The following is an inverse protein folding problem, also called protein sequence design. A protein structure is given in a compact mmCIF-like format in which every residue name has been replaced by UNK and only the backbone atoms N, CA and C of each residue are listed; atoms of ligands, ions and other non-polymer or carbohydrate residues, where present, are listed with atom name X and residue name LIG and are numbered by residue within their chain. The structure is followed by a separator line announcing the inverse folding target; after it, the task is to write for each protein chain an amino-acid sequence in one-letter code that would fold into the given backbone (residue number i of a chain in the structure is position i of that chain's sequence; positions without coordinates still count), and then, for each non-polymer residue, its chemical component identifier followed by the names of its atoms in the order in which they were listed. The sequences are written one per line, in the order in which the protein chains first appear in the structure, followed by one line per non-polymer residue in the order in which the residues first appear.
data_IF_028093054038
#
_entry.id   IF_028093054038
#
_cell.length_a   1.000
_cell.length_b   1.000
_cell.length_c   1.000
_cell.angle_alpha   90.00
_cell.angle_beta   90.00
_cell.angle_gamma   90.00
#
_symmetry.space_group_name_H-M   'P 1'
#
loop_
_entity.id
_entity.type
_entity.pdbx_description
1 polymer ?
#
# COMPACT_ATOMS: atom_id res chain seq x y z
N UNK A 1 16.96 19.44 -0.43
CA UNK A 1 17.94 18.72 -0.86
C UNK A 1 18.12 17.41 -1.30
N UNK A 2 19.37 16.52 -1.40
CA UNK A 2 19.29 15.70 -1.95
C UNK A 2 19.13 14.71 -0.81
N UNK A 3 19.83 14.92 0.57
CA UNK A 3 19.52 14.17 1.74
C UNK A 3 18.28 14.02 2.25
N UNK A 4 16.85 15.35 1.92
CA UNK A 4 15.59 15.14 2.45
C UNK A 4 14.77 13.96 1.57
N UNK A 5 15.29 14.21 -0.17
CA UNK A 5 14.71 13.40 -1.04
C UNK A 5 15.41 12.11 -0.86
N UNK A 6 16.76 11.64 -0.29
CA UNK A 6 17.32 10.61 -0.33
C UNK A 6 16.60 9.94 0.84
N UNK A 7 16.30 10.67 2.07
CA UNK A 7 15.58 10.00 3.50
C UNK A 7 14.12 10.08 3.34
N UNK A 8 13.30 10.63 2.28
CA UNK A 8 11.72 10.00 1.96
C UNK A 8 11.43 8.82 1.28
N UNK A 9 12.89 8.52 -0.09
CA UNK A 9 13.02 7.33 -0.39
C UNK A 9 13.18 5.96 0.18
N UNK A 10 13.99 6.04 1.31
CA UNK A 10 14.19 5.44 2.36
C UNK A 10 13.03 5.40 3.02
N UNK A 11 12.39 5.99 3.38
CA UNK A 11 11.02 5.92 3.94
C UNK A 11 10.01 5.50 3.74
N UNK A 12 9.92 5.75 2.80
CA UNK A 12 8.94 5.35 1.44
C UNK A 12 9.28 4.03 0.96
N UNK A 13 10.41 3.10 0.71
CA UNK A 13 11.09 1.67 0.83
C UNK A 13 10.70 1.17 1.73
N UNK A 14 10.78 1.59 2.80
CA UNK A 14 10.97 0.93 4.68
C UNK A 14 9.36 0.69 4.89
N UNK A 15 8.53 1.48 3.82
CA UNK A 15 7.13 1.42 4.59
C UNK A 15 6.56 0.30 2.93
N UNK A 16 6.80 0.14 2.47
CA UNK A 16 6.55 -1.05 1.32
C UNK A 16 6.67 -2.15 1.53
N UNK A 17 8.24 -2.27 2.22
CA UNK A 17 8.34 -3.82 2.47
C UNK A 17 7.81 -4.06 3.94
N UNK A 18 7.47 -3.11 4.56
CA UNK A 18 7.06 -3.63 6.10
C UNK A 18 5.57 -4.00 5.30
N UNK A 19 4.77 -3.47 4.36
CA UNK A 19 3.57 -3.76 3.89
C UNK A 19 3.31 -5.26 2.91
N UNK A 20 4.37 -5.60 2.97
CA UNK A 20 4.25 -6.74 1.92
C UNK A 20 4.59 -7.83 2.50
N UNK A 21 5.53 -7.54 3.64
CA UNK A 21 6.11 -8.82 4.86
C UNK A 21 4.07 -8.64 5.44
N UNK A 22 3.88 -7.88 5.71
CA UNK A 22 2.30 -7.77 6.79
C UNK A 22 1.43 -8.48 5.76
N UNK A 23 1.04 -8.05 4.29
CA UNK A 23 0.20 -8.72 3.65
C UNK A 23 0.44 -9.91 3.58
N UNK A 24 1.76 -10.70 3.65
CA UNK A 24 1.97 -11.95 2.96
C UNK A 24 0.90 -13.00 4.09
N UNK A 25 2.16 -12.16 5.58
CA UNK A 25 1.83 -13.04 6.30
C UNK A 25 0.31 -13.49 7.43
N UNK A 26 -0.42 -11.91 6.55
CA UNK A 26 -2.24 -11.76 6.92
C UNK A 26 -2.92 -13.25 6.16
N UNK A 27 -2.06 -13.12 4.67
CA UNK A 27 -2.70 -14.14 3.87
C UNK A 27 -2.44 -15.16 3.76
N UNK A 28 -1.48 -15.59 4.65
CA UNK A 28 -0.89 -17.08 4.93
C UNK A 28 -2.12 -17.26 6.15
N UNK A 29 -2.18 -16.54 7.41
CA UNK A 29 -2.68 -16.85 8.32
C UNK A 29 -4.22 -17.24 8.02
N UNK A 30 -5.04 -16.49 6.74
CA UNK A 30 -6.52 -16.80 6.40
C UNK A 30 -6.45 -18.28 5.35
N UNK A 31 -5.40 -18.56 5.12
CA UNK A 31 -5.26 -19.88 4.55
C UNK A 31 -5.34 -20.95 5.00
N UNK A 32 -4.79 -20.77 6.77
CA UNK A 32 -4.66 -21.59 7.61
C UNK A 32 -5.88 -21.54 8.54
N UNK A 33 -6.38 -19.91 8.57
CA UNK A 33 -7.62 -20.70 8.79
C UNK A 33 -9.02 -21.39 7.91
N UNK A 34 -8.39 -22.04 7.01
CA UNK A 34 -8.90 -22.76 6.38
C UNK A 34 -10.02 -21.64 4.89
N UNK A 35 -9.71 -20.55 4.34
CA UNK A 35 -9.93 -19.61 3.89
C UNK A 35 -9.18 -19.85 2.39
N UNK A 36 -10.20 -19.73 1.05
CA UNK A 36 -9.44 -20.16 0.35
C UNK A 36 -8.51 -18.33 -0.30
N UNK A 37 -7.69 -18.68 0.33
CA UNK A 37 -7.38 -17.61 -0.06
C UNK A 37 -5.84 -17.72 -1.65
N UNK A 38 -6.00 -16.83 -2.98
CA UNK A 38 -4.65 -17.49 -4.00
C UNK A 38 -3.74 -16.81 -3.31
N UNK A 39 -2.78 -17.50 -3.59
CA UNK A 39 -1.10 -17.14 -2.93
C UNK A 39 -0.79 -15.78 -4.27
N UNK A 40 -0.55 -15.00 -3.83
CA UNK A 40 0.00 -13.78 -4.28
C UNK A 40 1.46 -13.76 -4.74
N UNK A 41 1.87 -13.07 -5.50
CA UNK A 41 3.42 -13.60 -6.00
C UNK A 41 3.66 -11.46 -5.26
N UNK A 42 4.75 -12.08 -4.44
CA UNK A 42 5.46 -11.17 -3.28
C UNK A 42 5.72 -9.90 -4.24
N UNK A 43 6.31 -9.86 -5.70
CA UNK A 43 6.24 -8.79 -6.79
C UNK A 43 5.02 -8.32 -6.75
N UNK A 44 4.35 -8.89 -7.00
CA UNK A 44 2.95 -8.40 -6.88
C UNK A 44 2.31 -7.48 -5.93
N UNK A 45 2.25 -7.66 -4.92
CA UNK A 45 2.32 -7.21 -3.56
C UNK A 45 3.28 -5.81 -3.24
N UNK A 46 4.43 -5.84 -3.91
CA UNK A 46 5.57 -4.89 -3.88
C UNK A 46 4.84 -3.67 -4.73
N UNK A 47 4.54 -3.89 -5.75
CA UNK A 47 4.04 -2.82 -6.83
C UNK A 47 2.57 -2.28 -6.53
N UNK A 48 2.28 -3.29 -6.04
CA UNK A 48 0.51 -2.58 -5.15
C UNK A 48 1.08 -1.86 -3.92
N UNK A 49 1.73 -1.96 -3.04
CA UNK A 49 2.43 -1.50 -2.18
C UNK A 49 2.97 0.27 -2.61
N UNK A 50 3.69 -0.05 -3.47
CA UNK A 50 4.88 1.04 -3.94
C UNK A 50 3.89 2.14 -4.99
N UNK A 51 2.84 1.90 -5.19
CA UNK A 51 1.91 2.82 -5.69
C UNK A 51 1.08 3.51 -4.70
N UNK A 52 0.45 2.87 -3.61
CA UNK A 52 -0.07 3.02 -2.23
C UNK A 52 0.73 3.92 -1.88
N UNK A 53 1.99 3.67 -1.44
CA UNK A 53 2.64 4.75 -0.48
C UNK A 53 2.99 5.98 -1.02
N UNK A 54 3.58 5.54 -2.67
CA UNK A 54 4.27 6.53 -3.62
C UNK A 54 3.30 7.75 -3.75
N UNK A 55 1.91 7.59 -3.86
CA UNK A 55 0.57 8.73 -3.93
C UNK A 55 0.11 8.82 -2.95
N UNK A 56 0.47 8.56 -1.76
CA UNK A 56 0.16 8.98 -0.37
C UNK A 56 1.36 10.17 -0.32
N UNK A 57 2.56 10.06 -0.58
CA UNK A 57 3.99 10.59 -0.82
C UNK A 57 3.18 12.29 -1.45
N UNK A 58 2.92 11.73 -2.85
CA UNK A 58 2.66 13.11 -3.64
C UNK A 58 1.62 13.79 -3.01
N UNK A 59 0.88 13.69 -2.12
CA UNK A 59 -0.02 14.11 -1.48
C UNK A 59 0.39 15.38 -0.38
N UNK A 60 1.47 14.36 0.79
CA UNK A 60 2.28 15.10 1.16
C UNK A 60 3.29 16.11 0.54
N UNK A 61 4.03 15.94 -0.43
CA UNK A 61 4.86 16.61 -1.14
C UNK A 61 4.21 17.70 -1.56
N UNK A 62 3.26 17.77 -2.11
CA UNK A 62 2.25 19.34 -2.52
C UNK A 62 1.71 19.96 -1.93
N UNK A 63 1.69 19.66 -0.38
CA UNK A 63 1.18 20.24 0.93
C UNK A 63 -0.56 20.98 0.69
N UNK A 64 -0.79 19.84 0.02
CA UNK A 64 -2.48 19.94 -0.17
C UNK A 64 -3.27 20.66 0.33
N UNK A 65 -4.22 21.76 0.67
CA UNK A 65 -5.23 21.86 1.60
C UNK A 65 -5.71 20.55 2.51
N UNK A 66 -6.00 20.67 3.81
CA UNK A 66 -6.60 19.12 4.52
C UNK A 66 -7.17 18.59 4.12
N UNK A 67 -8.90 19.43 3.24
CA UNK A 67 -10.12 18.76 3.26
C UNK A 67 -10.06 17.90 1.73
N UNK A 68 -8.92 18.54 0.49
CA UNK A 68 -8.22 18.17 -0.48
C UNK A 68 -7.73 16.67 -0.40
N UNK A 69 -6.96 16.66 0.56
CA UNK A 69 -5.66 15.39 0.83
C UNK A 69 -6.58 14.57 1.75
N UNK A 70 -7.36 14.26 2.24
CA UNK A 70 -8.57 13.83 3.07
C UNK A 70 -9.30 13.25 1.86
N UNK A 71 -9.48 13.86 0.85
CA UNK A 71 -10.78 13.64 -0.23
C UNK A 71 -10.16 12.45 -0.94
N UNK A 72 -8.70 12.84 -1.20
CA UNK A 72 -7.84 11.99 -2.20
C UNK A 72 -7.72 10.32 -1.33
N UNK A 73 -7.66 10.70 -0.19
CA UNK A 73 -6.82 9.64 0.95
C UNK A 73 -7.83 8.51 0.61
N UNK A 74 -9.22 8.95 1.11
CA UNK A 74 -10.79 8.58 1.08
C UNK A 74 -10.78 7.43 -0.14
N UNK A 75 -10.25 8.50 -1.12
CA UNK A 75 -10.60 7.44 -2.23
C UNK A 75 -9.72 6.17 -2.62
N UNK A 76 -8.31 6.93 -2.49
CA UNK A 76 -7.53 6.10 -2.45
C UNK A 76 -7.72 4.61 -1.89
N UNK A 77 -8.50 4.76 -0.78
CA UNK A 77 -8.33 3.68 0.46
C UNK A 77 -9.60 2.88 -0.61
N UNK A 78 -10.72 3.62 -1.00
CA UNK A 78 -11.61 2.88 -1.36
C UNK A 78 -11.19 2.16 -2.45
N UNK A 79 -10.07 2.65 -3.26
CA UNK A 79 -9.93 1.84 -4.74
C UNK A 79 -9.00 0.51 -4.28
N UNK A 80 -7.98 0.76 -3.13
CA UNK A 80 -6.94 -0.21 -2.88
C UNK A 80 -7.79 -1.15 -2.42
N UNK A 81 -8.61 -1.01 -1.28
CA UNK A 81 -9.77 -2.14 -0.73
C UNK A 81 -10.65 -2.53 -1.74
N UNK A 82 -10.75 -2.11 -2.28
CA UNK A 82 -11.61 -2.69 -3.41
C UNK A 82 -10.96 -3.47 -4.55
N UNK A 83 -9.69 -3.54 -5.26
CA UNK A 83 -8.54 -3.89 -5.83
C UNK A 83 -8.31 -5.34 -4.93
N UNK A 84 -8.01 -5.25 -3.92
CA UNK A 84 -7.95 -6.27 -2.67
C UNK A 84 -8.92 -7.33 -2.69
N UNK A 85 -9.93 -6.71 -2.77
CA UNK A 85 -11.06 -7.89 -2.44
C UNK A 85 -11.28 -8.72 -3.58
N UNK A 86 -11.23 -7.98 -4.79
CA UNK A 86 -10.84 -8.54 -6.03
C UNK A 86 -9.97 -9.97 -6.48
N UNK A 87 -8.76 -9.59 -5.92
CA UNK A 87 -7.37 -9.91 -5.69
C UNK A 87 -7.90 -11.43 -4.77
N UNK A 88 -8.08 -11.22 -3.98
CA UNK A 88 -8.79 -12.31 -3.05
C UNK A 88 -9.90 -13.13 -3.10
N UNK A 89 -10.51 -12.91 -3.59
CA UNK A 89 -11.52 -13.44 -4.05
C UNK A 89 -12.61 -13.19 -3.38
N UNK A 90 -12.71 -11.91 -2.93
CA UNK A 90 -14.09 -11.58 -2.45
C UNK A 90 -15.38 -10.78 -3.05
#
# INVERSE_FOLDING_TARGET
TRSEGTSYEHFVHNMVEAEVEYTQRYMEVLRRLGRDIPVLDKSLCHIIASGMFNGIFEIVVHDMPKEQAMHYVDQLRDFYTAGWLKLIGQ
#
